data_IF_323910306511
#
_entry.id   IF_323910306511
#
_cell.length_a   1.000
_cell.length_b   1.000
_cell.length_c   1.000
_cell.angle_alpha   90.00
_cell.angle_beta   90.00
_cell.angle_gamma   90.00
#
_symmetry.space_group_name_H-M   'P 1'
#
loop_
_entity.id
_entity.type
_entity.pdbx_description
1 polymer ?
#
# COMPACT_ATOMS: atom_id res chain seq x y z
N UNK A 1 18.47 19.63 -14.63
CA UNK A 1 17.85 18.93 -14.53
C UNK A 1 16.84 19.71 -13.52
N UNK A 2 15.75 20.34 -13.13
CA UNK A 2 14.98 20.68 -11.79
C UNK A 2 14.40 19.85 -11.24
N UNK A 3 13.71 19.97 -9.67
CA UNK A 3 13.52 19.20 -8.45
C UNK A 3 12.12 18.76 -9.18
N UNK A 4 11.98 17.37 -9.68
CA UNK A 4 10.53 16.94 -9.87
C UNK A 4 9.32 17.08 -9.16
N UNK A 5 8.73 17.82 -9.64
CA UNK A 5 7.60 17.61 -9.01
C UNK A 5 6.57 16.44 -7.84
N UNK A 6 6.01 16.55 -6.55
CA UNK A 6 5.34 15.70 -5.97
C UNK A 6 4.46 14.57 -6.77
N UNK A 7 3.47 14.57 -7.83
CA UNK A 7 3.32 14.03 -8.87
C UNK A 7 4.30 12.97 -9.61
N UNK A 8 5.57 13.58 -10.28
CA UNK A 8 6.30 13.00 -10.74
C UNK A 8 7.03 12.48 -10.52
N UNK A 9 7.50 12.60 -8.98
CA UNK A 9 8.46 11.79 -7.80
C UNK A 9 7.64 10.57 -7.75
N UNK A 10 6.63 10.52 -7.51
CA UNK A 10 5.44 9.48 -7.44
C UNK A 10 5.49 8.22 -9.08
N UNK A 11 5.11 9.17 -9.85
CA UNK A 11 5.17 8.20 -11.29
C UNK A 11 6.47 7.81 -11.44
N UNK A 12 7.65 8.28 -11.51
CA UNK A 12 9.13 7.51 -11.33
C UNK A 12 9.18 6.42 -10.17
N UNK A 13 8.48 6.68 -9.15
CA UNK A 13 8.62 5.48 -7.54
C UNK A 13 8.04 4.68 -8.54
N UNK A 14 6.32 4.83 -9.03
CA UNK A 14 5.65 3.70 -9.67
C UNK A 14 6.17 2.90 -10.29
N UNK A 15 7.04 3.44 -11.78
CA UNK A 15 8.02 2.69 -12.86
C UNK A 15 9.12 2.25 -12.31
N UNK A 16 10.13 2.52 -11.45
CA UNK A 16 10.71 1.73 -10.56
C UNK A 16 10.79 0.47 -9.97
N UNK A 17 9.06 0.46 -9.22
CA UNK A 17 8.52 -0.69 -8.72
C UNK A 17 8.00 -1.89 -9.76
N UNK A 18 7.50 -1.35 -10.76
CA UNK A 18 7.12 -1.91 -12.27
C UNK A 18 7.72 -2.60 -12.93
N UNK A 19 9.68 -2.16 -12.29
CA UNK A 19 10.57 -2.97 -13.57
C UNK A 19 11.16 -3.95 -12.33
N UNK A 20 11.04 -4.10 -11.26
CA UNK A 20 11.48 -4.64 -10.19
C UNK A 20 11.27 -6.55 -10.42
N UNK A 21 12.22 -6.59 -10.68
CA UNK A 21 12.33 -8.22 -10.69
C UNK A 21 11.95 -9.12 -9.45
N UNK A 22 11.41 -8.84 -8.11
CA UNK A 22 11.41 -9.29 -6.80
C UNK A 22 9.98 -9.83 -6.80
N UNK A 23 8.75 -9.28 -7.93
CA UNK A 23 7.62 -9.25 -8.07
C UNK A 23 6.87 -9.45 -9.76
N UNK A 24 5.60 -9.45 -9.56
CA UNK A 24 4.77 -9.94 -10.54
C UNK A 24 3.52 -9.66 -10.96
N UNK A 25 2.99 -9.17 -11.74
CA UNK A 25 1.31 -8.92 -12.47
C UNK A 25 1.23 -7.64 -11.42
N UNK A 26 1.67 -6.79 -11.22
CA UNK A 26 1.51 -5.64 -10.83
C UNK A 26 0.40 -4.69 -11.68
N UNK A 27 -0.81 -4.32 -10.54
CA UNK A 27 -2.30 -3.85 -10.79
C UNK A 27 -2.02 -2.39 -9.88
N UNK A 28 -2.68 -1.36 -10.98
CA UNK A 28 -3.36 0.16 -10.17
C UNK A 28 -4.42 -0.05 -9.83
N UNK A 29 -4.58 -0.06 -8.03
CA UNK A 29 -6.27 -0.12 -7.63
C UNK A 29 -6.56 1.01 -7.52
N UNK A 30 -5.64 2.13 -7.63
CA UNK A 30 -6.28 3.55 -7.38
C UNK A 30 -5.25 5.21 -7.20
N UNK A 31 -5.92 5.39 -7.97
CA UNK A 31 -5.18 7.27 -8.25
C UNK A 31 -5.89 8.29 -8.19
N UNK A 32 -5.78 9.04 -7.38
CA UNK A 32 -7.27 9.93 -7.42
C UNK A 32 -5.89 11.17 -6.50
N UNK A 33 -6.40 12.56 -7.23
CA UNK A 33 -6.39 13.46 -5.63
C UNK A 33 -6.33 13.34 -4.45
N UNK A 34 -5.56 13.58 -2.95
CA UNK A 34 -5.97 13.68 -1.54
C UNK A 34 -5.53 15.00 -1.63
N UNK A 35 -6.91 15.63 -0.68
CA UNK A 35 -6.82 16.96 0.56
C UNK A 35 -5.50 17.00 1.46
N UNK A 36 -5.40 15.53 1.57
CA UNK A 36 -4.68 15.74 2.93
C UNK A 36 -3.55 13.98 2.86
N UNK A 37 -2.61 14.01 3.31
CA UNK A 37 -2.06 12.71 3.16
C UNK A 37 -2.63 11.66 4.90
N UNK A 38 -2.84 10.93 4.38
CA UNK A 38 -3.40 9.39 4.99
C UNK A 38 -2.63 8.85 5.93
N UNK A 39 -0.74 8.60 5.21
CA UNK A 39 -0.09 7.94 6.23
C UNK A 39 1.16 8.86 6.16
N UNK A 40 1.13 10.02 6.82
CA UNK A 40 2.14 11.00 6.65
C UNK A 40 3.69 10.71 7.52
N UNK A 41 3.14 10.25 8.70
CA UNK A 41 4.30 9.64 9.40
C UNK A 41 5.13 8.62 8.99
N UNK A 42 5.09 7.87 8.33
CA UNK A 42 6.13 6.84 7.49
C UNK A 42 6.62 7.40 6.30
N UNK A 43 7.66 7.45 5.83
CA UNK A 43 8.30 7.02 4.50
C UNK A 43 7.71 5.93 3.43
N UNK A 44 7.96 4.59 4.21
CA UNK A 44 7.48 3.26 3.71
C UNK A 44 7.14 2.14 5.19
N UNK A 45 5.84 1.94 5.41
CA UNK A 45 5.49 1.37 6.14
C UNK A 45 5.23 0.09 5.73
N UNK A 46 6.05 -1.05 6.58
CA UNK A 46 5.84 -2.86 6.34
C UNK A 46 4.78 -3.27 7.88
N UNK A 47 3.39 -3.58 7.05
CA UNK A 47 2.60 -4.13 7.69
C UNK A 47 2.86 -5.91 7.46
N UNK A 48 3.65 -6.45 8.18
CA UNK A 48 3.56 -7.80 8.43
C UNK A 48 3.10 -8.88 8.88
N UNK A 49 2.87 -10.04 8.55
CA UNK A 49 2.13 -11.15 9.67
C UNK A 49 2.36 -10.86 11.08
N UNK A 50 1.45 -11.23 12.02
CA UNK A 50 1.32 -11.02 13.48
C UNK A 50 2.46 -12.21 13.85
N UNK A 51 3.14 -11.93 14.55
CA UNK A 51 4.35 -12.77 15.89
C UNK A 51 3.19 -14.47 15.74
N UNK A 52 1.99 -14.48 15.53
CA UNK A 52 1.33 -15.98 15.77
C UNK A 52 1.20 -16.53 14.36
N UNK A 53 1.66 -16.12 13.57
CA UNK A 53 1.43 -16.80 11.99
C UNK A 53 0.21 -15.86 11.30
N UNK A 54 -0.46 -14.63 11.79
CA UNK A 54 -1.66 -14.64 11.52
C UNK A 54 -1.58 -13.72 10.09
N UNK A 55 -1.85 -14.06 9.04
CA UNK A 55 -1.93 -13.04 7.49
C UNK A 55 -2.21 -11.77 7.88
N UNK A 56 -1.96 -10.91 7.77
CA UNK A 56 -1.92 -9.07 8.39
C UNK A 56 -3.73 -8.95 7.68
N UNK A 57 -3.22 -9.19 6.21
CA UNK A 57 -4.15 -9.62 4.97
C UNK A 57 -5.35 -10.39 4.85
N UNK A 58 -5.38 -10.81 5.86
CA UNK A 58 -6.40 -12.62 6.17
C UNK A 58 -7.76 -11.94 6.05
N UNK A 59 -8.36 -11.11 6.54
CA UNK A 59 -9.99 -10.67 6.55
C UNK A 59 -9.91 -10.41 5.01
N UNK A 60 -8.91 -9.35 3.94
CA UNK A 60 -9.07 -9.11 2.79
C UNK A 60 -8.87 -10.40 1.72
N UNK A 61 -7.69 -11.58 2.20
CA UNK A 61 -7.61 -12.46 1.38
C UNK A 61 -8.73 -13.06 1.48
N UNK A 62 -9.69 -13.27 2.85
CA UNK A 62 -11.15 -14.56 3.10
C UNK A 62 -12.33 -13.63 2.11
N UNK A 63 -12.01 -12.06 2.24
CA UNK A 63 -13.33 -11.37 1.62
C UNK A 63 -13.22 -11.43 -0.06
N UNK A 64 -11.95 -11.35 -0.17
CA UNK A 64 -11.54 -10.75 -2.54
C UNK A 64 -10.71 -12.48 -2.83
N UNK A 65 -10.27 -13.15 -1.84
CA UNK A 65 -9.12 -13.95 -2.49
C UNK A 65 -7.94 -13.46 -2.66
N UNK A 66 -7.58 -12.15 -2.50
CA UNK A 66 -7.08 -10.94 -3.60
C UNK A 66 -7.15 -10.85 -4.84
N UNK A 67 -8.58 -11.38 -5.36
CA UNK A 67 -9.05 -10.99 -6.58
C UNK A 67 -8.76 -9.61 -6.70
N UNK A 68 -8.13 -9.07 -7.69
CA UNK A 68 -7.91 -7.55 -7.67
C UNK A 68 -9.08 -7.28 -8.29
N UNK A 69 -10.43 -7.96 -9.09
CA UNK A 69 -11.61 -7.39 -9.68
C UNK A 69 -12.65 -7.44 -8.37
N UNK A 70 -11.95 -7.61 -7.35
CA UNK A 70 -12.98 -7.56 -5.91
C UNK A 70 -12.53 -6.40 -4.71
N UNK A 71 -11.18 -6.47 -5.25
CA UNK A 71 -10.67 -5.13 -4.13
C UNK A 71 -10.37 -3.97 -4.54
N UNK A 72 -11.19 -2.74 -3.73
CA UNK A 72 -10.94 -1.39 -4.28
C UNK A 72 -10.25 -0.75 -3.65
N UNK A 73 -9.79 0.51 -3.80
CA UNK A 73 -8.75 1.22 -2.91
C UNK A 73 -9.60 1.89 -1.59
N UNK A 74 -10.58 1.54 -2.03
CA UNK A 74 -11.12 2.46 -0.49
C UNK A 74 -10.95 1.24 0.15
N UNK A 75 -11.46 -0.01 0.11
CA UNK A 75 -11.54 -1.31 0.59
C UNK A 75 -10.47 -1.30 2.06
N UNK A 76 -8.92 -1.10 0.61
CA UNK A 76 -7.61 -1.61 0.82
C UNK A 76 -6.95 -0.12 1.68
N UNK A 77 -7.55 0.80 1.42
CA UNK A 77 -7.07 2.25 2.38
C UNK A 77 -7.27 1.76 3.70
N UNK A 78 -9.24 1.67 4.34
CA UNK A 78 -9.42 1.29 5.16
C UNK A 78 -9.06 0.16 5.91
N UNK A 79 -8.55 -0.63 5.71
CA UNK A 79 -7.54 -1.97 5.95
C UNK A 79 -6.48 -1.20 6.38
N UNK A 80 -5.32 -0.23 5.80
CA UNK A 80 -4.27 -0.23 6.11
C UNK A 80 -4.29 0.63 6.85
N UNK A 81 -5.19 2.00 7.03
CA UNK A 81 -5.74 2.92 7.91
C UNK A 81 -5.68 2.16 9.56
N UNK A 82 -6.72 1.22 9.65
CA UNK A 82 -6.70 0.77 10.90
C UNK A 82 -5.84 0.35 11.08
N UNK A 83 -4.93 -0.75 10.44
CA UNK A 83 -3.52 -1.42 10.84
C UNK A 83 -2.58 -0.52 11.70
N UNK A 84 -2.25 0.63 10.82
CA UNK A 84 -1.60 1.54 10.79
C UNK A 84 -1.55 2.66 12.35
N UNK A 85 -2.99 2.64 12.81
CA UNK A 85 -3.47 3.28 14.22
C UNK A 85 -3.60 2.04 15.49
N UNK A 86 -3.91 0.73 14.95
CA UNK A 86 -4.02 0.10 15.94
C UNK A 86 -3.34 -1.78 16.08
N UNK A 87 -1.95 -1.50 14.97
CA UNK A 87 -0.95 -3.09 14.90
C UNK A 87 0.18 -2.45 15.32
N UNK A 88 1.10 -3.32 15.69
CA UNK A 88 2.51 -3.57 15.85
C UNK A 88 3.00 -2.50 14.56
N UNK A 89 3.55 -1.70 14.19
CA UNK A 89 4.22 -1.11 13.20
C UNK A 89 5.56 -1.25 13.46
N UNK A 90 6.55 -2.23 12.85
CA UNK A 90 7.86 -1.98 12.73
C UNK A 90 7.90 -0.35 12.40
N UNK A 91 9.06 0.87 13.28
CA UNK A 91 9.80 1.61 12.86
C UNK A 91 10.71 1.38 11.98
N UNK A 92 11.05 1.82 10.73
CA UNK A 92 11.97 2.11 10.04
C UNK A 92 13.02 3.23 10.71
#
# INVERSE_FOLDING_TARGET
>A
MGPRGPRDAMAATLEHIWQDERHGAVMLLGFDAVSSRGFANWSMALVGAEPDGTVCLGNIVAATQFDPSRLTSKDLYGVLSWRMLNGATVPT
#
